data_IF_063211878305
#
_entry.id   IF_063211878305
#
_cell.length_a   1.000
_cell.length_b   1.000
_cell.length_c   1.000
_cell.angle_alpha   90.00
_cell.angle_beta   90.00
_cell.angle_gamma   90.00
#
_symmetry.space_group_name_H-M   'P 1'
#
loop_
_entity.id
_entity.type
_entity.pdbx_description
1 polymer ?
#
# COMPACT_ATOMS: atom_id res chain seq x y z
N UNK A 1 -45.41 12.86 -1.87
CA UNK A 1 -44.24 13.13 -1.78
C UNK A 1 -44.02 14.32 -1.98
N UNK A 2 -43.60 15.14 -0.93
CA UNK A 2 -42.95 16.69 -1.21
C UNK A 2 -42.03 16.82 -2.10
N UNK A 3 -42.02 18.10 -2.68
CA UNK A 3 -40.67 18.34 -3.93
C UNK A 3 -39.19 18.19 -2.53
N UNK A 4 -39.42 18.61 -1.41
CA UNK A 4 -38.54 18.36 -0.43
C UNK A 4 -38.17 17.35 0.35
N UNK A 5 -38.73 15.83 0.22
CA UNK A 5 -38.06 14.97 0.15
C UNK A 5 -37.22 14.31 -0.84
N UNK A 6 -37.43 14.35 -2.31
CA UNK A 6 -36.96 14.46 -3.72
C UNK A 6 -35.43 14.93 -3.33
N UNK A 7 -35.58 16.47 -3.39
CA UNK A 7 -33.82 17.37 -3.25
C UNK A 7 -33.34 16.57 -2.17
N UNK A 8 -33.03 16.45 -0.52
CA UNK A 8 -33.04 15.82 0.18
C UNK A 8 -32.17 14.22 -0.36
N UNK A 9 -33.19 13.38 -1.01
CA UNK A 9 -32.80 11.86 -1.56
C UNK A 9 -31.95 12.39 -2.22
N UNK A 10 -31.99 12.97 -3.46
CA UNK A 10 -31.13 13.30 -4.56
C UNK A 10 -29.65 13.64 -3.78
N UNK A 11 -29.50 14.20 -2.45
CA UNK A 11 -28.07 15.35 -2.00
C UNK A 11 -27.69 13.67 -1.29
N UNK A 12 -28.12 12.99 -0.58
CA UNK A 12 -27.61 11.44 -0.15
C UNK A 12 -27.35 11.14 -1.37
N UNK A 13 -27.74 10.46 -2.20
CA UNK A 13 -27.39 9.62 -3.66
C UNK A 13 -26.43 10.57 -3.85
N UNK A 14 -25.77 11.64 -4.31
CA UNK A 14 -24.98 12.23 -5.05
C UNK A 14 -23.27 12.39 -3.61
N UNK A 15 -23.75 12.36 -2.59
CA UNK A 15 -22.82 11.84 -1.41
C UNK A 15 -21.63 10.94 -1.01
N UNK A 16 -23.08 9.74 -1.26
CA UNK A 16 -22.73 8.40 -1.75
C UNK A 16 -21.99 7.51 -2.80
N UNK A 17 -22.15 8.21 -3.93
CA UNK A 17 -21.83 7.81 -5.20
C UNK A 17 -20.30 8.44 -5.01
N UNK A 18 -20.04 10.25 -4.59
CA UNK A 18 -18.87 10.46 -4.49
C UNK A 18 -17.74 9.89 -3.79
N UNK A 19 -18.54 8.91 -2.49
CA UNK A 19 -17.67 7.95 -1.24
C UNK A 19 -17.11 7.13 -1.98
N UNK A 20 -18.45 6.41 -2.56
CA UNK A 20 -17.88 5.23 -3.44
C UNK A 20 -16.38 5.15 -4.58
N UNK A 21 -16.93 6.08 -5.31
CA UNK A 21 -16.07 6.63 -6.31
C UNK A 21 -14.57 6.53 -5.71
N UNK A 22 -14.38 7.37 -4.62
CA UNK A 22 -13.28 7.22 -4.10
C UNK A 22 -12.97 6.71 -2.46
N UNK A 23 -12.98 5.43 -2.58
CA UNK A 23 -13.12 4.41 -1.48
C UNK A 23 -11.37 4.79 -1.23
N UNK A 24 -10.14 5.02 -1.97
CA UNK A 24 -9.17 5.34 -1.84
C UNK A 24 -9.16 6.02 -0.78
N UNK A 25 -9.61 6.85 -0.26
CA UNK A 25 -9.56 7.50 0.70
C UNK A 25 -9.93 7.44 2.12
N UNK A 26 -10.32 5.97 1.92
CA UNK A 26 -10.76 5.47 3.07
C UNK A 26 -9.68 4.21 3.61
N UNK A 27 -9.18 3.69 2.78
CA UNK A 27 -7.32 2.89 2.81
C UNK A 27 -6.39 3.49 3.22
N UNK A 28 -6.50 3.53 4.12
CA UNK A 28 -5.05 3.28 5.17
C UNK A 28 -3.65 3.09 4.09
N UNK A 29 -3.46 4.27 3.98
CA UNK A 29 -2.18 4.50 3.38
C UNK A 29 -0.92 3.44 4.24
N UNK A 30 -0.44 3.15 2.53
CA UNK A 30 1.10 2.46 3.27
C UNK A 30 2.29 3.26 3.58
N UNK A 31 2.39 2.86 5.00
CA UNK A 31 3.58 3.18 5.84
C UNK A 31 4.61 2.62 5.07
N UNK A 32 5.68 3.72 5.53
CA UNK A 32 7.33 3.72 5.70
C UNK A 32 7.55 2.36 5.93
N UNK A 33 8.29 1.42 5.67
CA UNK A 33 8.88 0.16 6.34
C UNK A 33 10.26 0.98 7.09
N UNK A 34 10.24 0.69 8.69
CA UNK A 34 11.56 1.22 9.12
C UNK A 34 12.73 0.21 8.69
N UNK A 35 13.94 0.35 8.81
CA UNK A 35 14.98 0.01 8.43
C UNK A 35 15.37 -1.18 9.67
N UNK A 36 14.69 -0.86 10.57
CA UNK A 36 14.94 -2.35 11.79
C UNK A 36 13.90 -3.41 11.24
N UNK A 37 12.62 -3.03 10.31
CA UNK A 37 12.23 -3.61 10.06
C UNK A 37 12.35 -4.62 8.22
N UNK A 38 12.88 -3.94 8.11
CA UNK A 38 13.71 -3.73 6.40
C UNK A 38 15.36 -5.10 6.76
N UNK A 39 16.12 -4.65 7.79
CA UNK A 39 16.96 -5.45 7.87
C UNK A 39 16.45 -6.95 8.53
N UNK A 40 15.75 -6.94 8.95
CA UNK A 40 15.46 -8.70 9.64
C UNK A 40 14.39 -9.58 8.31
N UNK A 41 13.97 -8.80 7.41
CA UNK A 41 13.45 -9.55 6.17
C UNK A 41 14.78 -10.53 5.80
N UNK A 42 13.79 -11.67 5.52
CA UNK A 42 14.40 -12.68 4.63
C UNK A 42 14.30 -12.88 3.06
N UNK A 43 15.52 -12.35 2.58
CA UNK A 43 15.68 -12.68 1.11
C UNK A 43 16.03 -13.74 0.44
N UNK A 44 15.12 -14.20 -0.75
CA UNK A 44 15.88 -15.08 -1.32
C UNK A 44 15.80 -14.86 -2.86
N UNK A 45 17.07 -15.21 -2.87
CA UNK A 45 17.46 -15.38 -4.87
C UNK A 45 16.42 -16.02 -5.69
N UNK A 46 16.05 -15.88 -7.05
CA UNK A 46 15.34 -15.55 -7.57
C UNK A 46 16.21 -16.66 -8.97
N UNK A 47 17.38 -17.15 -8.80
CA UNK A 47 18.13 -17.77 -9.53
C UNK A 47 18.42 -19.06 -8.54
N UNK A 48 18.75 -20.43 -10.08
CA UNK A 48 18.24 -21.61 -9.66
C UNK A 48 19.33 -22.09 -7.62
N UNK A 49 20.17 -21.50 -7.71
CA UNK A 49 20.71 -21.56 -6.53
C UNK A 49 20.30 -21.08 -5.29
N UNK A 50 19.01 -21.61 -5.53
CA UNK A 50 18.14 -21.11 -3.56
C UNK A 50 19.31 -20.49 -2.26
N UNK A 51 19.37 -19.56 -2.38
CA UNK A 51 19.88 -19.04 -1.20
C UNK A 51 19.21 -17.73 -0.55
N UNK A 52 18.82 -18.17 0.73
CA UNK A 52 18.59 -17.45 1.74
C UNK A 52 19.13 -16.65 2.86
N UNK A 53 19.06 -15.49 2.74
CA UNK A 53 20.17 -14.57 3.41
C UNK A 53 19.20 -13.06 4.30
N UNK A 54 19.51 -12.31 4.88
CA UNK A 54 19.17 -11.63 5.86
C UNK A 54 19.32 -10.24 4.94
N UNK A 55 18.30 -9.49 4.86
CA UNK A 55 18.19 -8.03 3.76
C UNK A 55 19.43 -7.24 4.29
N UNK A 56 19.99 -6.99 5.19
CA UNK A 56 20.98 -6.06 6.35
C UNK A 56 22.32 -6.48 5.17
N UNK A 57 22.46 -7.71 4.67
CA UNK A 57 23.79 -8.31 4.28
C UNK A 57 23.84 -7.60 3.13
N UNK A 58 23.04 -6.89 2.49
CA UNK A 58 23.22 -5.72 1.46
C UNK A 58 23.74 -4.58 1.07
N UNK A 59 23.69 -4.38 2.07
CA UNK A 59 23.80 -2.90 2.46
C UNK A 59 25.12 -2.72 3.73
N UNK A 60 25.21 -3.61 4.94
CA UNK A 60 25.99 -3.10 5.90
C UNK A 60 27.79 -3.35 5.64
N UNK A 61 28.36 -3.86 4.62
CA UNK A 61 29.55 -3.82 4.14
C UNK A 61 29.64 -2.15 3.20
N UNK A 62 28.76 -2.14 1.96
CA UNK A 62 29.26 -1.22 0.97
C UNK A 62 28.49 -0.09 0.65
N UNK A 63 27.42 -0.18 1.95
CA UNK A 63 26.17 0.63 1.43
C UNK A 63 25.35 0.59 0.14
N UNK A 64 23.76 0.27 0.11
CA UNK A 64 23.32 0.17 -0.50
C UNK A 64 22.29 0.82 -1.03
N UNK A 65 21.17 1.49 -1.99
CA UNK A 65 19.86 1.93 -2.40
C UNK A 65 19.35 0.92 -2.69
N UNK A 66 18.25 -0.02 -1.92
CA UNK A 66 17.47 -0.55 -2.05
C UNK A 66 15.15 -0.32 -2.43
N UNK A 67 15.19 -0.51 -3.69
CA UNK A 67 13.74 -0.44 -4.05
C UNK A 67 12.72 -1.41 -3.84
N UNK A 68 11.85 -1.71 -2.79
CA UNK A 68 11.04 -2.64 -2.56
C UNK A 68 9.95 -2.23 -3.38
N UNK A 69 9.68 -2.57 -4.56
CA UNK A 69 8.25 -2.23 -5.99
C UNK A 69 7.39 -3.50 -5.50
N UNK A 70 6.17 -3.17 -5.00
CA UNK A 70 4.79 -3.87 -5.40
C UNK A 70 4.48 -3.77 -5.99
N UNK A 71 4.37 -5.29 -6.76
CA UNK A 71 3.80 -5.94 -8.30
C UNK A 71 2.34 -5.28 -8.06
N UNK A 72 2.31 -4.32 -9.12
CA UNK A 72 0.44 -3.76 -8.90
C UNK A 72 -0.70 -4.87 -9.38
N UNK A 73 -1.39 -5.19 -9.07
CA UNK A 73 -2.17 -6.26 -8.91
C UNK A 73 -3.65 -5.65 -8.50
#
# INVERSE_FOLDING_TARGET
MSMWSLSLGAMGAVIAGIILANTDFFLTKSDFATLQYLEDADLKTTDADEKVFKARTLWETSGAVIMAVRRPG
#
